data_IF_032891341468
#
_entry.id   IF_032891341468
#
_cell.length_a   1.000
_cell.length_b   1.000
_cell.length_c   1.000
_cell.angle_alpha   90.00
_cell.angle_beta   90.00
_cell.angle_gamma   90.00
#
_symmetry.space_group_name_H-M   'P 1'
#
loop_
_entity.id
_entity.type
_entity.pdbx_description
1 polymer ?
#
# COMPACT_ATOMS: atom_id res chain seq x y z
N UNK A 1 -40.70 -28.41 0.24
CA UNK A 1 -39.74 -28.96 -0.79
C UNK A 1 -39.56 -28.01 -1.82
N UNK A 2 -38.18 -27.74 -1.71
CA UNK A 2 -37.34 -26.49 -2.91
C UNK A 2 -37.26 -27.38 -4.03
N UNK A 3 -38.04 -26.78 -5.22
CA UNK A 3 -38.03 -27.40 -6.35
C UNK A 3 -36.56 -27.50 -6.97
N UNK A 4 -36.04 -27.80 -7.98
CA UNK A 4 -34.93 -27.53 -8.77
C UNK A 4 -34.82 -26.44 -9.25
N UNK A 5 -35.91 -26.30 -9.94
CA UNK A 5 -36.02 -24.15 -10.42
C UNK A 5 -35.59 -23.35 -9.50
N UNK A 6 -35.79 -23.06 -8.24
CA UNK A 6 -35.91 -22.30 -6.98
C UNK A 6 -34.40 -22.55 -6.91
N UNK A 7 -33.47 -23.45 -6.50
CA UNK A 7 -32.59 -23.82 -6.81
C UNK A 7 -31.45 -22.37 -8.03
N UNK A 8 -31.69 -22.77 -9.29
CA UNK A 8 -31.39 -22.43 -10.01
C UNK A 8 -31.55 -21.32 -10.46
N UNK A 9 -32.26 -20.31 -10.06
CA UNK A 9 -32.75 -18.72 -10.07
C UNK A 9 -31.97 -18.36 -8.64
N UNK A 10 -31.97 -19.05 -7.52
CA UNK A 10 -30.98 -18.34 -7.01
C UNK A 10 -29.20 -18.84 -7.44
N UNK A 11 -28.84 -19.43 -7.88
CA UNK A 11 -27.98 -19.17 -8.46
C UNK A 11 -27.61 -18.15 -9.40
N UNK A 12 -28.44 -17.98 -10.36
CA UNK A 12 -28.55 -17.44 -11.18
C UNK A 12 -28.16 -15.74 -10.73
N UNK A 13 -28.95 -15.34 -9.94
CA UNK A 13 -29.12 -14.02 -9.08
C UNK A 13 -28.02 -13.96 -8.33
N UNK A 14 -27.15 -14.91 -7.76
CA UNK A 14 -25.41 -14.63 -7.19
C UNK A 14 -24.60 -14.95 -8.38
N UNK A 15 -25.02 -15.51 -9.20
CA UNK A 15 -23.74 -15.00 -10.39
C UNK A 15 -24.14 -13.56 -11.22
N UNK A 16 -25.23 -13.16 -11.09
CA UNK A 16 -25.41 -11.93 -11.69
C UNK A 16 -24.95 -10.64 -11.27
N UNK A 17 -25.46 -10.93 -9.78
CA UNK A 17 -25.32 -9.85 -8.34
C UNK A 17 -23.49 -9.77 -8.45
N UNK A 18 -22.49 -10.94 -8.61
CA UNK A 18 -21.28 -10.90 -8.39
C UNK A 18 -20.64 -10.26 -9.55
N UNK A 19 -21.19 -10.40 -10.41
CA UNK A 19 -20.76 -9.18 -11.68
C UNK A 19 -20.95 -7.89 -11.89
N UNK A 20 -21.64 -7.21 -11.19
CA UNK A 20 -22.33 -5.96 -10.51
C UNK A 20 -21.24 -4.98 -9.99
N UNK A 21 -20.46 -5.90 -9.01
CA UNK A 21 -19.32 -5.08 -8.18
C UNK A 21 -18.10 -5.29 -8.89
N UNK A 22 -17.63 -4.21 -9.89
CA UNK A 22 -16.63 -3.26 -10.03
C UNK A 22 -15.97 -4.05 -10.91
N UNK A 23 -15.32 -3.20 -11.66
CA UNK A 23 -13.81 -3.52 -12.27
C UNK A 23 -12.71 -3.53 -11.74
N UNK A 24 -12.00 -5.08 -11.66
CA UNK A 24 -10.87 -4.86 -11.38
C UNK A 24 -10.13 -5.90 -11.97
N UNK A 25 -9.27 -5.80 -13.03
CA UNK A 25 -8.78 -6.85 -14.04
C UNK A 25 -8.18 -7.49 -13.05
N UNK A 26 -7.60 -9.17 -13.41
CA UNK A 26 -6.90 -10.09 -12.57
C UNK A 26 -6.87 -10.02 -11.41
N UNK A 27 -8.08 -10.35 -10.78
CA UNK A 27 -8.27 -10.59 -8.91
C UNK A 27 -7.58 -12.14 -8.93
N UNK A 28 -6.23 -12.08 -8.36
CA UNK A 28 -5.53 -13.28 -7.42
C UNK A 28 -6.56 -13.56 -6.36
N UNK A 29 -7.09 -14.60 -6.53
CA UNK A 29 -8.37 -15.20 -5.27
C UNK A 29 -7.43 -15.18 -4.23
N UNK A 30 -7.56 -14.12 -3.29
CA UNK A 30 -6.96 -14.56 -2.01
C UNK A 30 -7.61 -15.32 -0.91
N UNK A 31 -6.65 -16.64 -0.82
CA UNK A 31 -7.62 -17.78 0.38
C UNK A 31 -7.17 -17.04 1.89
N UNK A 32 -8.25 -16.58 2.38
CA UNK A 32 -8.66 -16.50 3.74
C UNK A 32 -9.12 -17.45 4.21
N UNK A 33 -7.59 -17.93 5.47
CA UNK A 33 -8.62 -18.79 6.43
C UNK A 33 -9.71 -18.51 7.01
N UNK A 34 -9.70 -19.86 7.76
CA UNK A 34 -11.20 -20.13 9.04
C UNK A 34 -10.85 -18.51 10.30
N UNK A 35 -9.99 -18.42 10.46
CA UNK A 35 -10.21 -17.24 11.66
C UNK A 35 -9.18 -16.12 11.65
N UNK A 36 -8.84 -15.50 10.15
CA UNK A 36 -8.00 -14.46 9.92
C UNK A 36 -9.55 -13.25 9.56
N UNK A 37 -10.00 -12.75 10.49
CA UNK A 37 -10.83 -11.39 10.25
C UNK A 37 -10.08 -9.80 9.08
N UNK A 38 -8.80 -10.15 8.59
CA UNK A 38 -7.66 -9.35 7.82
C UNK A 38 -7.09 -10.18 7.46
N UNK A 39 -6.68 -9.11 5.88
CA UNK A 39 -6.08 -10.21 5.13
C UNK A 39 -4.73 -10.08 5.96
N UNK A 40 -3.77 -11.78 5.62
CA UNK A 40 -2.54 -11.68 6.37
C UNK A 40 -1.47 -10.91 5.34
N UNK A 41 -1.77 -9.95 4.60
CA UNK A 41 -0.73 -8.88 4.15
C UNK A 41 -1.19 -7.80 4.76
N UNK A 42 -2.22 -7.41 5.82
CA UNK A 42 -2.15 -6.40 6.38
C UNK A 42 -0.85 -6.07 7.20
N UNK A 43 0.15 -5.02 6.97
CA UNK A 43 1.00 -4.67 7.54
C UNK A 43 0.71 -4.02 8.81
N UNK A 44 1.00 -4.05 9.98
CA UNK A 44 0.68 -3.41 11.07
C UNK A 44 1.78 -2.65 11.76
N UNK A 45 1.25 -1.35 11.76
CA UNK A 45 2.50 -0.48 11.64
C UNK A 45 2.05 0.34 12.97
N UNK A 46 2.71 0.66 13.90
CA UNK A 46 2.43 2.14 15.05
C UNK A 46 2.71 3.18 14.65
N UNK A 47 3.12 3.59 12.93
CA UNK A 47 3.86 4.92 12.76
C UNK A 47 1.95 5.34 12.19
N UNK A 48 1.13 6.23 12.39
CA UNK A 48 0.56 7.02 11.95
C UNK A 48 1.10 6.90 10.11
N UNK A 49 -0.27 6.57 9.47
CA UNK A 49 -0.19 6.40 8.00
C UNK A 49 0.25 8.05 7.71
N UNK A 50 0.00 9.03 8.30
CA UNK A 50 0.17 10.52 7.86
C UNK A 50 1.52 11.29 7.85
N UNK A 51 2.57 10.10 8.09
CA UNK A 51 3.85 10.17 8.29
C UNK A 51 4.79 9.68 6.74
N UNK A 52 5.16 10.42 5.96
CA UNK A 52 5.80 9.96 4.72
C UNK A 52 7.33 9.73 5.10
N UNK A 53 7.70 8.79 4.76
CA UNK A 53 8.92 7.54 5.67
C UNK A 53 9.92 8.63 3.83
N UNK A 54 10.93 8.80 4.46
CA UNK A 54 12.11 8.82 3.56
C UNK A 54 13.27 8.16 3.24
N UNK A 55 13.16 7.25 2.12
CA UNK A 55 13.81 6.42 1.73
C UNK A 55 15.40 6.60 1.35
N UNK A 56 16.26 5.33 1.41
CA UNK A 56 17.78 5.95 1.01
C UNK A 56 17.84 5.88 -0.76
N UNK A 57 16.39 5.07 -1.12
CA UNK A 57 16.14 4.78 -2.76
C UNK A 57 15.97 6.42 -3.36
N UNK A 58 15.23 7.24 -2.46
CA UNK A 58 14.75 8.28 -3.25
C UNK A 58 15.49 9.38 -2.91
N UNK A 59 16.80 9.10 -1.76
CA UNK A 59 17.82 10.63 -1.94
C UNK A 59 18.45 9.75 -3.03
N UNK A 60 19.11 8.74 -3.23
CA UNK A 60 19.94 8.23 -4.76
C UNK A 60 19.26 8.89 -5.70
N UNK A 61 18.32 9.11 -5.93
CA UNK A 61 17.69 9.57 -6.83
C UNK A 61 17.68 11.42 -7.52
N UNK A 62 18.15 11.88 -5.93
CA UNK A 62 17.66 13.30 -5.86
C UNK A 62 19.97 13.40 -5.70
N UNK A 63 20.16 12.92 -5.70
CA UNK A 63 22.08 13.23 -5.77
C UNK A 63 22.23 12.93 -7.09
N UNK A 64 21.46 11.72 -7.76
CA UNK A 64 21.86 11.37 -9.55
C UNK A 64 21.26 13.03 -10.39
N UNK A 65 20.89 13.49 -9.71
CA UNK A 65 20.08 14.99 -10.34
C UNK A 65 21.03 15.56 -9.75
N UNK A 66 22.17 15.61 -9.06
CA UNK A 66 22.89 16.66 -8.60
C UNK A 66 22.55 17.80 -7.55
N UNK A 67 21.28 17.29 -7.23
CA UNK A 67 20.17 18.53 -6.49
C UNK A 67 21.07 18.04 -4.61
N UNK A 68 21.54 18.95 -4.14
CA UNK A 68 21.91 18.97 -2.76
C UNK A 68 20.85 19.51 -1.75
N UNK A 69 19.75 19.27 -2.26
CA UNK A 69 18.81 20.06 -1.23
C UNK A 69 17.65 19.41 -1.07
N UNK A 70 16.95 18.60 -0.19
CA UNK A 70 15.62 18.12 -0.12
C UNK A 70 14.90 18.96 0.43
N UNK A 71 13.81 19.12 0.25
CA UNK A 71 12.81 19.52 0.93
C UNK A 71 11.62 18.58 1.36
N UNK A 72 11.34 18.51 2.84
CA UNK A 72 10.73 17.03 3.39
C UNK A 72 9.36 17.86 4.55
N UNK A 73 8.44 17.09 4.44
CA UNK A 73 7.56 17.67 5.53
C UNK A 73 8.33 17.54 6.80
N UNK A 74 7.89 18.36 7.82
CA UNK A 74 7.97 18.41 9.25
C UNK A 74 7.90 17.20 9.97
N UNK A 75 6.61 16.50 9.41
CA UNK A 75 6.31 15.28 10.46
C UNK A 75 6.92 13.82 9.25
N UNK A 76 8.11 14.07 8.58
CA UNK A 76 9.24 13.15 7.70
C UNK A 76 9.65 12.44 8.21
N UNK A 77 9.34 10.77 8.25
CA UNK A 77 10.47 9.97 8.65
C UNK A 77 12.05 10.04 7.80
N UNK A 78 12.87 9.81 8.07
CA UNK A 78 14.50 9.55 7.11
C UNK A 78 14.82 7.99 8.22
N UNK A 79 14.87 7.52 6.88
CA UNK A 79 15.08 6.03 7.51
C UNK A 79 16.92 6.25 7.22
N UNK A 80 16.94 5.00 8.62
CA UNK A 80 18.72 5.06 8.68
C UNK A 80 19.58 4.83 7.86
N UNK A 81 19.51 4.34 6.71
CA UNK A 81 20.40 4.30 5.64
C UNK A 81 20.17 5.33 4.75
N UNK A 82 19.14 6.21 4.78
CA UNK A 82 18.60 7.70 4.02
C UNK A 82 19.74 8.99 5.07
N UNK A 83 19.47 8.55 6.26
CA UNK A 83 20.40 9.32 7.07
C UNK A 83 22.15 9.53 6.90
N UNK A 84 22.40 7.82 6.53
CA UNK A 84 23.68 8.18 6.14
C UNK A 84 24.45 8.74 5.02
N UNK A 85 23.70 8.24 3.83
CA UNK A 85 23.53 8.93 2.73
C UNK A 85 23.38 10.36 3.00
N UNK A 86 22.89 10.98 3.51
CA UNK A 86 22.75 12.29 3.49
C UNK A 86 23.59 13.23 4.21
N UNK A 87 24.50 12.35 5.21
CA UNK A 87 25.57 12.96 6.20
C UNK A 87 26.71 13.26 5.01
N UNK A 88 26.74 11.48 4.39
CA UNK A 88 28.07 11.47 3.53
C UNK A 88 27.96 12.11 2.42
N UNK A 89 27.33 12.82 1.99
CA UNK A 89 27.14 13.50 0.44
C UNK A 89 26.83 14.56 1.02
N UNK A 90 26.95 15.56 2.25
CA UNK A 90 26.30 16.65 2.96
C UNK A 90 25.37 17.06 2.11
N UNK A 91 23.88 16.80 2.41
CA UNK A 91 22.42 17.24 1.64
C UNK A 91 21.93 18.21 2.86
N UNK A 92 21.38 19.28 2.03
CA UNK A 92 20.75 19.70 2.86
C UNK A 92 19.33 19.48 3.01
N UNK A 93 18.90 19.48 4.29
CA UNK A 93 17.48 19.14 4.91
C UNK A 93 16.63 20.63 4.95
N UNK A 94 15.66 21.17 4.18
CA UNK A 94 14.60 22.04 4.79
C UNK A 94 13.52 21.17 4.91
N UNK A 95 13.33 21.81 6.30
CA UNK A 95 11.42 20.91 6.60
C UNK A 95 10.68 22.24 6.52
N UNK A 96 9.59 21.95 5.18
CA UNK A 96 8.24 22.75 5.23
C UNK A 96 7.21 22.38 6.26
#
# INVERSE_FOLDING_TARGET
MLKEQDIIDIVCENLLNSSKKGNCAGGVSYKSGFFTKKRWIESYSSLNNNRQLITEYEIRKVVQKGERTIKISKDAIIGPLALELIQEKAIKIVRE
#
